data_IF_809554346915
#
_entry.id   IF_809554346915
#
_cell.length_a   1.000
_cell.length_b   1.000
_cell.length_c   1.000
_cell.angle_alpha   90.00
_cell.angle_beta   90.00
_cell.angle_gamma   90.00
#
_symmetry.space_group_name_H-M   'P 1'
#
loop_
_entity.id
_entity.type
_entity.pdbx_description
1 polymer ?
#
# COMPACT_ATOMS: atom_id res chain seq x y z
N UNK A 1 4.56 -17.02 4.64
CA UNK A 1 3.22 -16.64 4.21
C UNK A 1 3.17 -15.29 4.83
N UNK A 2 2.48 -13.96 4.32
CA UNK A 2 2.23 -13.08 4.64
C UNK A 2 0.05 -13.26 4.92
N UNK A 3 -0.28 -12.99 5.85
CA UNK A 3 -1.96 -12.48 5.26
C UNK A 3 -1.92 -11.10 5.13
N UNK A 4 -3.44 -10.93 3.51
CA UNK A 4 -3.59 -9.68 3.18
C UNK A 4 -3.29 -8.28 4.18
N UNK A 5 -2.98 -8.23 5.20
CA UNK A 5 -2.64 -6.54 5.67
C UNK A 5 -1.13 -7.54 6.50
N UNK A 6 -0.55 -7.69 5.60
CA UNK A 6 1.27 -8.19 5.83
C UNK A 6 1.96 -8.52 7.20
N UNK A 7 0.79 -9.14 7.95
CA UNK A 7 1.38 -9.86 9.50
C UNK A 7 2.34 -11.33 8.99
N UNK A 8 3.13 -11.66 8.97
CA UNK A 8 3.61 -12.91 9.15
C UNK A 8 2.77 -13.94 9.72
N UNK A 9 2.23 -15.02 9.12
CA UNK A 9 1.47 -16.42 9.21
C UNK A 9 2.44 -17.17 10.22
N UNK A 10 3.08 -17.94 8.58
CA UNK A 10 3.92 -18.72 8.84
C UNK A 10 5.39 -18.55 7.85
N UNK A 11 6.10 -19.25 8.08
CA UNK A 11 7.73 -19.76 7.33
C UNK A 11 8.25 -20.68 7.08
N UNK A 12 8.12 -20.95 6.00
CA UNK A 12 8.74 -21.92 5.54
C UNK A 12 10.18 -22.57 4.88
N UNK A 13 11.30 -23.12 4.93
CA UNK A 13 12.68 -22.77 4.54
C UNK A 13 12.78 -24.26 3.79
N UNK A 14 13.57 -24.09 2.00
CA UNK A 14 13.78 -24.89 1.52
C UNK A 14 14.78 -25.04 0.65
N UNK A 15 15.92 -25.31 1.56
CA UNK A 15 17.21 -24.92 1.22
C UNK A 15 17.48 -25.90 0.06
N UNK A 16 16.81 -26.87 -0.38
CA UNK A 16 17.34 -27.79 -1.46
C UNK A 16 16.82 -27.96 -2.96
N UNK A 17 15.61 -26.83 -2.84
CA UNK A 17 14.84 -26.65 -4.14
C UNK A 17 15.78 -26.67 -5.27
N UNK A 18 16.58 -25.39 -5.21
CA UNK A 18 17.32 -25.25 -6.21
C UNK A 18 18.50 -26.05 -6.48
N UNK A 19 18.60 -27.03 -5.82
CA UNK A 19 20.40 -27.93 -5.82
C UNK A 19 19.84 -28.58 -7.40
N UNK A 20 20.89 -28.51 -8.20
CA UNK A 20 21.13 -28.94 -9.30
C UNK A 20 21.57 -30.65 -9.43
N UNK A 21 22.58 -31.11 -8.11
CA UNK A 21 23.09 -32.14 -8.42
C UNK A 21 22.75 -33.67 -8.97
N UNK A 22 23.32 -34.01 -9.26
CA UNK A 22 22.64 -35.63 -9.78
C UNK A 22 22.84 -36.77 -8.59
N UNK A 23 23.85 -36.11 -7.43
CA UNK A 23 23.47 -37.15 -6.42
C UNK A 23 22.31 -37.65 -5.58
N UNK A 24 22.25 -38.74 -5.44
CA UNK A 24 20.60 -39.57 -5.07
C UNK A 24 20.06 -38.66 -3.48
N UNK A 25 21.11 -38.72 -2.44
CA UNK A 25 20.59 -38.01 -1.36
C UNK A 25 20.17 -36.65 -1.77
N UNK A 26 20.76 -35.71 -2.60
CA UNK A 26 19.99 -34.12 -2.79
C UNK A 26 19.43 -34.47 -3.60
N UNK A 27 18.87 -35.35 -5.08
CA UNK A 27 17.53 -35.22 -5.46
C UNK A 27 16.58 -35.55 -4.30
N UNK A 28 16.85 -37.09 -3.19
CA UNK A 28 15.58 -36.93 -2.42
C UNK A 28 15.70 -35.77 -1.53
N UNK A 29 16.16 -35.34 -0.85
CA UNK A 29 15.97 -33.62 -0.34
C UNK A 29 15.28 -32.54 -0.94
N UNK A 30 15.75 -32.93 -2.87
CA UNK A 30 14.90 -31.84 -3.72
C UNK A 30 13.40 -31.98 -3.42
N UNK A 31 13.11 -33.64 -3.55
CA UNK A 31 11.53 -33.94 -3.66
C UNK A 31 11.20 -33.83 -2.34
N UNK A 32 11.80 -33.71 -1.04
CA UNK A 32 11.07 -33.53 -0.10
C UNK A 32 10.73 -32.17 -0.09
N UNK A 33 11.55 -31.20 0.07
CA UNK A 33 11.00 -29.76 -0.54
C UNK A 33 9.91 -29.34 -0.99
N UNK A 34 10.11 -30.13 -2.36
CA UNK A 34 9.20 -29.67 -3.08
C UNK A 34 7.72 -29.91 -2.57
N UNK A 35 7.78 -31.12 -2.09
CA UNK A 35 6.42 -31.76 -0.84
C UNK A 35 6.46 -30.54 -0.36
N UNK A 36 6.45 -30.22 0.61
CA UNK A 36 6.79 -29.18 1.25
C UNK A 36 6.31 -28.00 1.12
N UNK A 37 6.67 -27.34 -0.10
CA UNK A 37 6.24 -26.40 -0.81
C UNK A 37 5.05 -26.53 -1.18
N UNK A 38 4.56 -27.63 -1.70
CA UNK A 38 3.01 -27.85 -2.34
C UNK A 38 2.24 -28.36 -1.42
N UNK A 39 2.29 -28.82 0.24
CA UNK A 39 2.07 -28.39 1.53
C UNK A 39 1.51 -27.45 1.98
N UNK A 40 2.44 -26.47 1.90
CA UNK A 40 2.33 -25.18 2.05
C UNK A 40 1.73 -24.36 1.51
N UNK A 41 1.59 -24.06 -0.09
CA UNK A 41 0.62 -23.43 -0.78
C UNK A 41 -1.07 -24.41 -0.72
N UNK A 42 -1.41 -25.73 -0.12
CA UNK A 42 -2.55 -26.14 -0.25
C UNK A 42 -2.68 -25.95 1.27
N UNK A 43 -2.12 -25.44 2.14
CA UNK A 43 -2.57 -25.06 3.22
C UNK A 43 -3.11 -23.65 3.59
N UNK A 44 -1.87 -22.62 2.71
CA UNK A 44 -1.97 -21.21 2.64
C UNK A 44 -2.93 -20.74 1.90
N UNK A 45 -3.00 -21.12 0.82
CA UNK A 45 -3.48 -20.56 -0.76
C UNK A 45 -3.22 -19.20 -0.79
N UNK A 46 -1.63 -18.94 -1.28
CA UNK A 46 -1.31 -17.77 -1.88
C UNK A 46 -2.05 -17.19 -2.85
N UNK A 47 -2.77 -16.00 -2.72
CA UNK A 47 -3.18 -15.27 -4.32
C UNK A 47 -1.47 -14.75 -5.26
N UNK A 48 -0.58 -14.51 -4.46
CA UNK A 48 0.71 -13.98 -5.56
C UNK A 48 1.25 -14.28 -4.54
N UNK A 49 2.98 -14.82 -5.47
CA UNK A 49 4.32 -14.94 -4.88
C UNK A 49 4.98 -14.23 -5.37
N UNK A 50 5.95 -13.29 -4.53
CA UNK A 50 7.01 -12.83 -4.91
C UNK A 50 8.63 -13.35 -4.74
N UNK A 51 8.99 -13.38 -5.75
CA UNK A 51 10.25 -14.10 -5.57
C UNK A 51 11.49 -13.28 -5.69
N UNK A 52 12.64 -12.50 -4.78
CA UNK A 52 13.36 -11.50 -4.72
C UNK A 52 14.35 -11.68 -5.73
N UNK A 53 14.44 -11.22 -6.67
CA UNK A 53 15.93 -11.06 -7.86
C UNK A 53 16.76 -10.71 -7.46
N UNK A 54 17.64 -11.15 -6.82
CA UNK A 54 18.90 -11.33 -6.88
C UNK A 54 20.54 -11.17 -7.33
N UNK A 55 20.12 -12.90 -8.31
CA UNK A 55 20.84 -12.82 -8.77
C UNK A 55 20.35 -14.15 -10.28
N UNK A 56 21.21 -14.20 -10.72
CA UNK A 56 20.96 -15.58 -11.85
C UNK A 56 20.30 -17.00 -11.34
N UNK A 57 20.64 -17.06 -10.38
CA UNK A 57 20.31 -18.34 -9.56
C UNK A 57 18.64 -18.02 -9.11
N UNK A 58 18.28 -17.09 -8.57
CA UNK A 58 17.39 -16.49 -8.79
C UNK A 58 15.94 -17.15 -10.07
N UNK A 59 16.40 -16.63 -11.18
CA UNK A 59 15.62 -17.54 -12.55
C UNK A 59 15.31 -19.21 -12.36
N UNK A 60 16.18 -19.47 -11.84
CA UNK A 60 16.06 -21.14 -11.54
C UNK A 60 15.36 -21.59 -10.76
N UNK A 61 15.33 -20.57 -9.56
CA UNK A 61 14.60 -20.92 -8.38
C UNK A 61 13.08 -20.46 -8.62
N UNK A 62 12.59 -19.33 -9.49
CA UNK A 62 11.49 -19.17 -9.98
C UNK A 62 10.61 -20.55 -10.94
N UNK A 63 11.54 -21.01 -12.18
CA UNK A 63 11.34 -22.04 -13.05
C UNK A 63 10.92 -23.52 -11.79
N UNK A 64 11.95 -23.61 -10.59
CA UNK A 64 11.70 -24.69 -9.84
C UNK A 64 10.29 -24.55 -8.93
N UNK A 65 10.15 -23.54 -8.42
CA UNK A 65 8.78 -23.19 -8.18
C UNK A 65 7.22 -23.36 -9.01
N UNK A 66 7.41 -22.57 -9.96
CA UNK A 66 6.34 -22.71 -11.05
C UNK A 66 6.35 -24.63 -11.30
N UNK A 67 7.68 -24.98 -11.93
CA UNK A 67 7.51 -26.51 -12.19
C UNK A 67 6.41 -27.09 -10.85
N UNK A 68 7.27 -27.16 -9.15
CA UNK A 68 6.59 -28.09 -8.16
C UNK A 68 4.84 -27.33 -7.87
N UNK A 69 4.67 -26.52 -8.49
CA UNK A 69 2.98 -25.86 -8.54
C UNK A 69 2.07 -26.22 -9.16
N UNK A 70 2.54 -26.76 -10.60
CA UNK A 70 2.13 -27.06 -11.90
C UNK A 70 2.25 -28.83 -11.84
N UNK A 71 3.06 -28.91 -11.27
CA UNK A 71 2.78 -30.52 -10.60
C UNK A 71 1.57 -30.86 -9.36
N UNK A 72 1.54 -29.82 -8.62
CA UNK A 72 0.12 -30.00 -7.32
C UNK A 72 -0.98 -29.65 -8.10
N UNK A 73 -0.76 -28.67 -9.33
CA UNK A 73 -2.20 -28.45 -9.94
C UNK A 73 -2.54 -29.40 -10.89
N UNK A 74 -1.70 -29.72 -11.36
CA UNK A 74 -1.82 -31.89 -12.31
C UNK A 74 -2.45 -32.56 -11.35
N UNK A 75 -1.78 -32.75 -10.18
CA UNK A 75 -2.04 -34.27 -9.39
C UNK A 75 -3.11 -33.87 -8.68
N UNK A 76 -3.38 -32.71 -7.98
CA UNK A 76 -4.39 -32.39 -7.06
C UNK A 76 -5.44 -30.64 -7.39
N UNK A 77 -6.03 -30.99 -8.47
CA UNK A 77 -7.04 -29.57 -8.44
C UNK A 77 -8.16 -29.72 -8.00
N UNK A 78 -8.71 -30.53 -7.54
CA UNK A 78 -9.28 -30.46 -6.07
C UNK A 78 -8.93 -29.77 -4.81
N UNK A 79 -7.68 -29.75 -4.12
CA UNK A 79 -7.35 -29.39 -3.01
C UNK A 79 -6.60 -27.73 -3.06
N UNK A 80 -7.05 -27.19 -4.34
CA UNK A 80 -6.56 -25.63 -4.57
C UNK A 80 -7.93 -25.00 -5.17
N UNK A 81 -8.22 -23.93 -4.15
CA UNK A 81 -9.86 -23.24 -3.95
C UNK A 81 -9.81 -22.49 -5.40
N UNK A 82 -9.21 -22.41 -6.08
CA UNK A 82 -9.02 -21.15 -6.89
C UNK A 82 -7.98 -22.12 -8.47
N UNK A 83 -8.59 -21.33 -9.67
CA UNK A 83 -7.51 -21.78 -10.79
C UNK A 83 -6.11 -20.67 -10.75
N UNK A 84 -5.55 -21.18 -9.97
CA UNK A 84 -4.08 -20.92 -10.05
C UNK A 84 -3.60 -20.70 -11.57
N UNK A 85 -3.26 -19.40 -12.36
CA UNK A 85 -2.40 -19.42 -13.79
C UNK A 85 -1.19 -19.19 -12.96
N UNK A 86 -0.52 -20.81 -12.84
CA UNK A 86 1.03 -20.83 -12.72
C UNK A 86 1.96 -20.16 -12.95
N UNK A 87 1.96 -19.06 -14.08
CA UNK A 87 3.10 -18.32 -14.45
C UNK A 87 2.53 -16.93 -13.99
N UNK A 88 1.32 -16.65 -13.53
CA UNK A 88 0.88 -15.15 -13.99
C UNK A 88 0.74 -14.65 -12.11
N UNK A 89 1.09 -15.46 -11.39
CA UNK A 89 0.62 -15.94 -9.69
C UNK A 89 2.44 -15.58 -9.65
N UNK A 90 3.35 -15.83 -9.90
CA UNK A 90 4.83 -15.98 -9.40
C UNK A 90 5.57 -14.45 -10.26
N UNK A 91 5.87 -13.53 -9.56
CA UNK A 91 6.48 -12.58 -10.31
C UNK A 91 7.61 -12.25 -9.23
N UNK A 92 8.56 -11.30 -10.30
CA UNK A 92 10.09 -10.52 -9.25
C UNK A 92 9.54 -9.57 -9.25
N UNK A 93 10.46 -9.60 -7.81
CA UNK A 93 10.58 -8.49 -7.36
C UNK A 93 12.12 -7.63 -6.89
N UNK A 94 11.96 -6.49 -6.97
CA UNK A 94 13.45 -6.03 -6.58
C UNK A 94 13.13 -6.17 -5.09
N UNK A 95 14.62 -6.52 -4.64
CA UNK A 95 15.19 -7.16 -3.02
C UNK A 95 15.89 -5.62 -2.33
N UNK A 96 16.21 -4.68 -3.26
CA UNK A 96 17.24 -3.54 -2.95
C UNK A 96 16.69 -2.89 -1.69
N UNK A 97 15.17 -2.29 -1.55
CA UNK A 97 14.59 -2.00 -0.36
C UNK A 97 14.38 -3.07 0.88
N UNK A 98 13.58 -4.44 0.61
CA UNK A 98 14.13 -5.39 1.06
C UNK A 98 15.22 -5.41 2.01
N UNK A 99 16.17 -5.25 1.34
CA UNK A 99 17.85 -5.44 1.91
C UNK A 99 18.00 -4.42 3.08
N UNK A 100 17.53 -3.54 2.47
CA UNK A 100 17.35 -2.11 4.10
C UNK A 100 16.94 -1.82 4.98
N UNK A 101 15.46 -3.04 4.70
CA UNK A 101 14.81 -3.17 6.14
C UNK A 101 15.40 -4.25 6.57
N UNK A 102 15.75 -5.55 5.86
CA UNK A 102 16.96 -6.36 6.89
C UNK A 102 17.45 -5.90 8.13
N UNK A 103 18.70 -4.96 7.76
CA UNK A 103 19.91 -4.18 8.24
C UNK A 103 18.95 -2.96 9.15
N UNK A 104 17.85 -2.92 8.91
CA UNK A 104 17.20 -1.56 9.78
C UNK A 104 17.07 -1.84 11.37
N UNK A 105 16.90 -0.63 11.87
CA UNK A 105 16.64 -1.19 13.80
C UNK A 105 15.20 -1.67 13.63
N UNK A 106 14.08 -0.99 12.99
CA UNK A 106 12.68 -0.96 13.02
C UNK A 106 12.04 -2.70 12.50
N UNK A 107 13.26 -3.16 11.96
CA UNK A 107 12.87 -4.68 11.41
C UNK A 107 13.30 -5.84 12.62
N UNK A 108 14.22 -5.10 13.61
CA UNK A 108 14.68 -5.79 14.91
C UNK A 108 13.50 -5.99 15.76
N UNK A 109 12.59 -4.41 15.71
CA UNK A 109 11.51 -4.14 16.65
C UNK A 109 10.57 -5.01 16.08
N UNK A 110 9.95 -4.53 14.94
CA UNK A 110 9.00 -5.62 14.27
C UNK A 110 9.10 -6.40 14.47
N UNK A 111 9.88 -7.23 13.91
CA UNK A 111 9.78 -9.17 13.79
C UNK A 111 10.94 -9.47 15.13
N UNK A 112 11.09 -9.53 15.77
CA UNK A 112 12.16 -9.69 17.50
C UNK A 112 11.89 -11.00 17.07
N UNK A 113 13.57 -11.51 17.23
CA UNK A 113 14.09 -12.99 16.66
C UNK A 113 14.08 -13.43 16.08
N UNK A 114 13.47 -12.98 14.66
CA UNK A 114 13.42 -13.40 13.57
C UNK A 114 14.69 -13.28 12.31
N UNK A 115 15.28 -14.79 11.65
CA UNK A 115 16.66 -14.09 11.01
C UNK A 115 16.52 -12.95 10.21
N UNK A 116 17.71 -12.84 9.57
CA UNK A 116 17.25 -11.38 8.24
C UNK A 116 16.70 -11.32 6.97
N UNK A 117 17.20 -13.31 6.73
CA UNK A 117 15.88 -13.77 5.21
C UNK A 117 15.17 -13.34 5.57
N UNK A 118 14.34 -13.81 6.85
CA UNK A 118 12.61 -13.72 6.91
C UNK A 118 12.53 -12.46 7.03
N UNK A 119 13.10 -11.47 7.76
CA UNK A 119 13.06 -10.26 8.03
C UNK A 119 12.66 -9.82 6.22
N UNK A 120 13.84 -9.61 5.32
CA UNK A 120 13.40 -9.55 3.75
C UNK A 120 12.52 -10.17 3.06
N UNK A 121 11.92 -11.70 3.59
CA UNK A 121 11.02 -11.58 2.69
C UNK A 121 9.48 -11.21 3.02
N UNK A 122 9.40 -10.99 4.51
CA UNK A 122 8.30 -10.10 5.08
C UNK A 122 8.39 -8.22 4.39
N UNK A 123 9.56 -8.11 4.06
CA UNK A 123 9.42 -6.66 3.43
C UNK A 123 9.26 -6.72 2.13
N UNK A 124 9.43 -8.06 1.29
CA UNK A 124 9.55 -7.88 -0.33
C UNK A 124 7.57 -7.74 -0.17
N UNK A 125 7.56 -9.14 0.52
CA UNK A 125 5.52 -9.06 0.39
C UNK A 125 4.76 -7.51 1.41
N UNK A 126 5.29 -7.28 2.40
CA UNK A 126 4.57 -5.92 2.19
C UNK A 126 4.90 -4.56 1.43
N UNK A 127 5.87 -4.92 0.76
CA UNK A 127 6.50 -3.28 -0.43
C UNK A 127 5.52 -3.79 -1.38
N UNK A 128 4.97 -5.06 -1.91
CA UNK A 128 4.15 -5.35 -3.27
C UNK A 128 2.74 -5.07 -2.46
N UNK A 129 2.00 -5.01 -1.29
CA UNK A 129 1.25 -4.62 -0.67
C UNK A 129 0.77 -3.51 -0.59
N UNK A 130 1.71 -2.42 -0.09
CA UNK A 130 1.94 -1.11 0.29
C UNK A 130 3.66 -0.77 0.62
N UNK A 131 3.84 -0.49 -0.84
CA UNK A 131 4.82 0.77 -0.87
C UNK A 131 5.16 1.48 -0.36
N UNK A 132 4.18 2.45 -0.18
CA UNK A 132 4.45 3.62 0.16
C UNK A 132 4.86 3.30 1.76
N UNK A 133 4.29 2.57 3.01
CA UNK A 133 4.36 2.57 4.02
C UNK A 133 5.82 2.06 4.53
N UNK A 134 6.06 0.81 3.11
CA UNK A 134 7.68 0.01 3.43
C UNK A 134 8.73 1.46 3.63
N UNK A 135 8.67 2.19 2.22
CA UNK A 135 9.25 3.12 2.21
C UNK A 135 9.47 3.96 2.94
N UNK A 136 7.78 4.82 3.83
CA UNK A 136 8.07 5.66 4.71
C UNK A 136 8.52 4.82 6.15
N UNK A 137 8.72 3.44 6.64
CA UNK A 137 9.62 2.52 7.55
C UNK A 137 10.82 2.99 7.31
N UNK A 138 11.66 2.62 6.15
CA UNK A 138 13.13 3.69 6.23
C UNK A 138 13.34 4.75 6.15
N UNK A 139 12.57 5.44 6.77
CA UNK A 139 12.58 7.35 6.89
C UNK A 139 12.50 7.71 8.13
N UNK A 140 12.64 6.51 9.03
CA UNK A 140 13.05 6.91 10.51
C UNK A 140 14.29 7.63 11.10
N UNK A 141 14.24 7.51 12.30
CA UNK A 141 15.68 8.50 12.64
C UNK A 141 16.69 7.79 12.22
N UNK A 142 17.19 6.10 11.80
CA UNK A 142 18.17 5.94 11.32
C UNK A 142 18.64 6.65 9.69
N UNK A 143 16.91 6.84 9.14
CA UNK A 143 17.33 7.55 7.68
C UNK A 143 17.76 6.29 6.38
N UNK A 144 17.63 5.12 6.79
CA UNK A 144 18.04 4.17 6.22
C UNK A 144 17.89 4.39 4.48
N UNK A 145 16.60 5.05 4.27
CA UNK A 145 16.47 5.47 3.32
C UNK A 145 17.15 5.91 2.05
N UNK A 146 18.23 6.28 2.54
CA UNK A 146 19.81 6.58 2.21
C UNK A 146 20.49 6.42 1.74
N UNK A 147 20.12 4.86 2.07
CA UNK A 147 21.50 4.09 1.42
C UNK A 147 20.69 3.26 0.26
N UNK A 148 19.73 3.92 -0.63
CA UNK A 148 18.84 3.48 -1.71
C UNK A 148 19.33 4.37 -2.64
N UNK A 149 20.10 3.62 -3.86
CA UNK A 149 21.02 4.08 -4.80
C UNK A 149 19.64 4.49 -6.08
N UNK A 150 19.28 5.68 -6.10
CA UNK A 150 18.39 5.93 -6.74
C UNK A 150 18.57 5.87 -8.43
N UNK A 151 19.61 6.67 -8.28
CA UNK A 151 20.95 7.18 -9.76
C UNK A 151 22.39 7.42 -9.33
N UNK A 152 22.94 7.37 -10.36
CA UNK A 152 24.50 7.17 -10.73
C UNK A 152 24.69 8.53 -10.41
N UNK A 153 24.06 9.69 -10.02
CA UNK A 153 24.06 10.49 -9.64
C UNK A 153 24.15 11.44 -8.07
N UNK A 154 23.60 10.59 -7.51
CA UNK A 154 23.18 10.15 -5.75
C UNK A 154 24.69 10.53 -5.16
N UNK A 155 25.76 10.64 -5.65
CA UNK A 155 27.00 11.10 -5.11
C UNK A 155 27.36 12.66 -4.90
N UNK A 156 26.64 13.12 -5.77
CA UNK A 156 26.45 15.08 -5.91
C UNK A 156 25.78 15.47 -4.70
N UNK A 157 24.73 14.39 -4.13
CA UNK A 157 23.71 15.07 -3.27
C UNK A 157 24.37 15.17 -1.52
N UNK A 158 24.62 15.95 -0.89
CA UNK A 158 24.58 15.98 0.64
C UNK A 158 23.51 14.71 1.11
N UNK A 159 23.78 14.31 2.37
CA UNK A 159 22.91 13.22 2.79
C UNK A 159 21.25 14.23 3.20
N UNK A 160 21.44 15.40 3.63
CA UNK A 160 20.34 16.23 3.65
C UNK A 160 19.94 16.52 2.57
N UNK A 161 20.16 16.83 1.54
CA UNK A 161 19.46 17.21 0.43
C UNK A 161 18.80 15.93 -0.70
N UNK A 162 19.77 14.61 -0.27
CA UNK A 162 18.90 13.31 -0.59
C UNK A 162 17.41 13.19 0.15
N UNK A 163 17.73 13.81 1.68
CA UNK A 163 16.67 13.31 2.29
C UNK A 163 15.37 14.53 2.08
N UNK A 164 15.99 15.85 1.73
CA UNK A 164 14.38 16.66 1.73
C UNK A 164 14.10 16.21 0.28
N UNK A 165 14.51 15.71 -0.81
CA UNK A 165 13.83 15.47 -1.43
C UNK A 165 13.10 14.09 -2.06
N UNK A 166 14.03 12.93 -0.96
CA UNK A 166 12.43 12.01 -0.58
C UNK A 166 11.45 12.11 0.25
N UNK A 167 11.38 13.33 1.42
CA UNK A 167 10.95 13.72 2.33
C UNK A 167 9.59 14.41 1.26
N UNK A 168 9.97 15.56 0.28
CA UNK A 168 9.10 16.05 -0.53
C UNK A 168 8.22 15.19 -1.42
N UNK A 169 8.97 13.98 -1.99
CA UNK A 169 8.21 13.10 -2.70
C UNK A 169 7.20 11.88 -1.83
N UNK A 170 7.71 11.98 -0.59
CA UNK A 170 6.79 11.09 0.48
C UNK A 170 5.68 11.77 1.06
N UNK A 171 5.60 13.21 1.24
CA UNK A 171 4.57 14.03 1.22
C UNK A 171 3.20 14.03 0.22
N UNK A 172 4.07 14.56 -0.73
CA UNK A 172 2.84 14.13 -1.83
C UNK A 172 2.82 13.31 -2.13
N UNK A 173 3.29 12.16 -2.25
CA UNK A 173 2.49 10.70 -2.21
C UNK A 173 1.76 10.90 -0.79
N UNK A 174 2.42 11.13 -0.10
CA UNK A 174 1.16 10.40 1.42
C UNK A 174 0.43 11.13 1.40
N UNK A 175 0.06 12.31 0.74
CA UNK A 175 -1.38 13.49 0.90
C UNK A 175 -2.34 13.12 0.36
N UNK A 176 -1.78 12.39 -1.22
CA UNK A 176 -2.50 12.57 -2.37
C UNK A 176 -3.18 10.83 -2.33
N UNK A 177 -2.71 9.63 -0.86
CA UNK A 177 -2.77 8.37 -1.29
C UNK A 177 -3.82 8.51 -0.15
N UNK A 178 -3.53 9.19 1.27
CA UNK A 178 -4.19 9.10 2.31
C UNK A 178 -3.96 7.65 3.34
N UNK A 179 -4.02 8.22 4.49
CA UNK A 179 -3.76 6.58 5.42
C UNK A 179 -5.09 6.35 5.73
N UNK A 180 -5.74 4.97 5.38
CA UNK A 180 -6.98 4.73 6.43
C UNK A 180 -6.23 4.49 7.73
N UNK A 181 -6.84 5.08 9.22
CA UNK A 181 -6.66 5.22 10.56
C UNK A 181 -7.00 4.00 10.81
N UNK A 182 -7.78 3.39 11.01
CA UNK A 182 -8.51 1.96 11.64
C UNK A 182 -7.79 0.73 11.20
N UNK A 183 -7.81 0.76 9.54
CA UNK A 183 -6.89 -0.52 9.16
C UNK A 183 -5.19 -0.42 9.83
N UNK A 184 -4.37 0.82 9.37
CA UNK A 184 -3.42 0.85 10.14
C UNK A 184 -3.32 0.87 11.71
N UNK A 185 -4.38 1.25 12.27
CA UNK A 185 -4.60 0.92 13.78
C UNK A 185 -4.25 -0.38 14.14
N UNK A 186 -4.58 -1.53 13.25
CA UNK A 186 -4.54 -2.91 13.23
C UNK A 186 -3.45 -3.64 12.98
N UNK A 187 -2.27 -2.82 12.63
CA UNK A 187 -0.93 -3.21 11.79
C UNK A 187 0.10 -2.12 11.88
N UNK A 188 0.75 -1.71 12.56
CA UNK A 188 1.91 -0.69 13.14
C UNK A 188 2.53 -0.35 11.93
N UNK A 189 2.98 -1.08 11.21
CA UNK A 189 3.62 -0.44 9.81
C UNK A 189 3.45 -0.16 9.06
N UNK A 190 1.64 -0.03 9.17
CA UNK A 190 1.03 0.61 7.78
C UNK A 190 0.97 2.44 8.50
N UNK A 191 1.15 2.34 10.14
CA UNK A 191 1.55 3.63 10.79
C UNK A 191 2.71 5.03 10.36
N UNK A 192 3.83 4.24 9.63
CA UNK A 192 5.02 4.67 9.15
C UNK A 192 4.58 6.15 8.52
N UNK A 193 4.02 6.24 7.58
CA UNK A 193 3.59 7.49 6.78
C UNK A 193 2.94 8.56 7.35
N UNK A 194 2.54 8.18 8.12
CA UNK A 194 1.93 9.58 9.39
C UNK A 194 2.72 10.74 9.82
N UNK A 195 4.22 10.55 9.66
CA UNK A 195 4.66 11.48 9.67
C UNK A 195 5.40 12.27 8.31
N UNK A 196 4.28 12.15 6.99
CA UNK A 196 4.50 12.53 5.66
C UNK A 196 2.58 13.33 5.97
N UNK A 197 2.09 13.04 6.91
CA UNK A 197 0.90 13.83 6.34
C UNK A 197 1.20 15.21 6.78
N UNK A 198 0.63 16.20 5.97
CA UNK A 198 0.87 17.74 6.34
C UNK A 198 0.02 18.15 7.84
N UNK A 199 1.37 18.98 8.27
CA UNK A 199 0.65 19.50 9.69
C UNK A 199 1.69 18.61 10.61
N UNK A 200 1.48 17.39 10.70
CA UNK A 200 2.26 16.03 12.10
C UNK A 200 3.75 16.58 11.67
N UNK A 201 4.56 15.91 11.07
CA UNK A 201 5.78 15.54 10.69
C UNK A 201 6.37 14.66 12.14
N UNK A 202 7.27 14.13 11.98
CA UNK A 202 8.12 12.49 12.99
C UNK A 202 7.55 12.77 14.18
N UNK A 203 7.93 14.08 15.05
CA UNK A 203 7.33 14.18 16.14
C UNK A 203 5.76 13.70 16.77
N UNK A 204 4.74 14.71 16.30
CA UNK A 204 3.30 14.53 16.42
C UNK A 204 2.57 13.35 16.05
N UNK A 205 3.07 13.05 14.77
CA UNK A 205 3.24 11.77 14.03
C UNK A 205 3.07 10.13 15.24
N UNK A 206 4.43 10.45 15.97
CA UNK A 206 4.83 9.50 16.83
C UNK A 206 3.94 9.43 17.62
N UNK A 207 3.45 11.09 18.61
CA UNK A 207 2.00 10.80 19.51
C UNK A 207 0.91 10.71 18.91
N UNK A 208 0.16 10.63 17.97
CA UNK A 208 -0.46 10.03 17.38
C UNK A 208 -0.35 8.63 17.18
N UNK A 209 0.20 8.31 16.61
CA UNK A 209 0.80 7.16 16.65
C UNK A 209 0.24 6.10 17.55
N UNK A 210 1.25 6.44 18.74
CA UNK A 210 0.40 5.93 19.83
C UNK A 210 -0.78 6.04 20.47
N UNK A 211 -1.28 7.14 20.22
CA UNK A 211 -2.42 7.48 20.57
C UNK A 211 -3.67 6.45 20.00
N UNK A 212 -3.19 6.54 18.36
CA UNK A 212 -4.75 5.12 17.35
C UNK A 212 -4.20 4.15 18.24
N UNK A 213 -2.88 3.51 18.45
CA UNK A 213 -3.10 1.98 18.83
C UNK A 213 -3.50 1.97 20.19
N UNK A 214 -3.69 3.02 20.86
CA UNK A 214 -4.37 3.10 22.15
C UNK A 214 -5.82 3.18 22.23
N UNK A 215 -6.07 3.89 21.25
CA UNK A 215 -7.34 4.12 20.99
C UNK A 215 -8.21 2.73 20.87
N UNK A 216 -7.49 1.80 19.73
CA UNK A 216 -7.75 1.02 19.14
C UNK A 216 -9.10 1.58 17.66
N UNK A 217 -9.82 1.50 18.17
CA UNK A 217 -11.45 1.97 17.29
C UNK A 217 -11.63 3.41 17.19
N UNK A 218 -11.66 4.40 15.79
CA UNK A 218 -11.67 5.52 15.99
C UNK A 218 -12.98 5.67 14.92
N UNK A 219 -13.76 6.56 15.67
CA UNK A 219 -15.24 6.72 14.98
C UNK A 219 -15.27 7.89 14.12
N UNK A 220 -14.67 9.06 14.43
CA UNK A 220 -14.31 9.91 13.21
C UNK A 220 -12.91 10.90 13.68
N UNK A 221 -13.02 11.35 12.33
CA UNK A 221 -11.64 12.08 12.66
C UNK A 221 -11.31 13.37 14.12
N UNK A 222 -13.05 13.68 14.56
CA UNK A 222 -12.73 14.48 15.74
C UNK A 222 -11.80 13.28 16.89
N UNK A 223 -11.78 12.13 17.06
CA UNK A 223 -11.30 11.43 17.56
C UNK A 223 -9.54 11.51 17.79
N UNK A 224 -9.56 11.85 16.55
CA UNK A 224 -7.73 11.96 16.22
C UNK A 224 -7.10 13.10 17.28
N UNK A 225 -7.97 13.96 17.35
CA UNK A 225 -7.75 15.60 17.98
C UNK A 225 -7.32 15.14 19.72
N UNK A 226 -5.81 15.55 19.84
CA UNK A 226 -5.76 15.72 21.35
C UNK A 226 -5.21 17.17 21.44
N UNK A 227 -5.75 18.25 22.36
CA UNK A 227 -4.79 19.29 22.25
C UNK A 227 -3.48 19.40 22.94
N UNK A 228 -3.02 18.43 23.61
CA UNK A 228 -1.54 18.52 24.52
C UNK A 228 -0.66 18.31 23.12
N UNK A 229 -0.59 17.96 21.94
CA UNK A 229 0.04 17.66 21.19
C UNK A 229 0.01 17.77 19.40
N UNK A 230 -1.65 17.99 19.71
CA UNK A 230 -1.77 18.46 17.90
C UNK A 230 -2.96 19.72 18.25
N UNK A 231 -2.74 20.86 17.52
CA UNK A 231 -2.80 21.64 17.59
C UNK A 231 -4.48 22.05 16.66
N UNK A 232 -5.08 22.62 16.84
CA UNK A 232 -6.50 22.79 15.89
C UNK A 232 -5.93 23.08 14.64
N UNK A 233 -5.12 24.04 13.99
CA UNK A 233 -4.79 24.26 12.82
C UNK A 233 -3.91 23.15 12.38
N UNK A 234 -2.93 22.24 13.21
CA UNK A 234 -2.79 20.72 13.23
C UNK A 234 -3.92 19.86 12.07
N UNK A 235 -4.66 19.78 13.05
CA UNK A 235 -5.26 18.49 12.87
C UNK A 235 -6.10 19.03 11.29
N UNK A 236 -6.55 20.26 11.35
CA UNK A 236 -7.53 20.97 10.16
C UNK A 236 -6.46 20.41 8.67
N UNK A 237 -5.00 20.88 8.97
CA UNK A 237 -4.06 20.68 7.66
C UNK A 237 -3.73 18.92 7.63
N UNK A 238 -4.18 18.04 8.37
CA UNK A 238 -4.23 16.33 8.55
C UNK A 238 -5.67 16.17 8.02
N UNK A 239 -6.49 16.48 8.54
CA UNK A 239 -8.09 15.95 8.74
C UNK A 239 -8.17 15.38 7.06
N UNK A 240 -8.27 15.95 5.85
CA UNK A 240 -8.52 15.09 4.56
C UNK A 240 -7.70 14.33 4.26
N UNK A 241 -6.39 14.05 4.70
CA UNK A 241 -5.86 13.29 4.47
C UNK A 241 -5.89 11.50 5.43
N UNK A 242 -6.75 11.72 6.44
CA UNK A 242 -6.71 10.90 7.19
C UNK A 242 -8.40 10.20 7.21
N UNK A 243 -8.32 9.23 6.76
CA UNK A 243 -9.58 8.29 6.09
C UNK A 243 -10.04 7.31 7.21
N UNK A 244 -11.18 7.67 7.96
CA UNK A 244 -11.94 6.89 8.61
C UNK A 244 -12.87 5.95 7.98
N UNK A 245 -13.13 4.89 8.07
CA UNK A 245 -14.22 3.92 7.21
C UNK A 245 -13.97 2.75 8.63
N UNK A 246 -14.67 1.54 8.21
CA UNK A 246 -15.45 0.33 8.53
C UNK A 246 -14.13 -0.48 7.89
N UNK A 247 -12.92 -0.50 8.33
CA UNK A 247 -11.86 -1.56 8.16
C UNK A 247 -10.92 -1.69 9.38
N UNK A 248 -10.13 -2.39 9.31
CA UNK A 248 -9.61 -3.21 10.27
C UNK A 248 -10.19 -3.48 11.85
N UNK A 249 -9.72 -2.95 13.07
CA UNK A 249 -10.56 -3.21 14.23
C UNK A 249 -11.51 -2.38 14.11
N UNK A 250 -12.42 -1.58 13.13
CA UNK A 250 -13.79 -1.30 12.85
C UNK A 250 -14.47 -2.15 12.36
N UNK A 251 -14.22 -3.78 11.32
CA UNK A 251 -14.87 -3.91 10.17
C UNK A 251 -15.81 -4.91 10.98
N UNK A 252 -15.76 -5.37 12.28
CA UNK A 252 -16.90 -6.23 12.81
C UNK A 252 -17.71 -4.98 14.03
N UNK A 253 -17.70 -3.57 13.75
CA UNK A 253 -18.28 -3.05 14.52
C UNK A 253 -19.86 -2.67 13.77
N UNK A 254 -20.60 -2.47 14.48
CA UNK A 254 -22.26 -1.48 13.72
C UNK A 254 -21.88 -0.04 14.14
N UNK A 255 -20.85 0.14 14.22
CA UNK A 255 -20.67 2.06 14.99
C UNK A 255 -21.16 2.57 13.60
N UNK A 256 -21.58 3.80 14.00
CA UNK A 256 -22.05 4.70 12.88
C UNK A 256 -20.70 5.69 12.74
N UNK A 257 -20.17 5.10 11.28
CA UNK A 257 -19.12 6.42 11.00
C UNK A 257 -19.82 7.31 9.82
N UNK A 258 -19.17 8.57 10.17
CA UNK A 258 -19.63 9.91 9.07
C UNK A 258 -19.24 9.26 7.97
N UNK A 259 -20.01 9.27 6.71
CA UNK A 259 -19.98 9.21 5.11
C UNK A 259 -18.80 9.84 5.22
N UNK A 260 -18.76 11.11 5.20
CA UNK A 260 -17.67 12.04 4.68
C UNK A 260 -16.29 11.89 5.50
N UNK A 261 -15.95 10.83 6.44
CA UNK A 261 -14.85 10.89 6.73
C UNK A 261 -13.83 9.80 6.01
N UNK A 262 -15.18 8.90 5.25
CA UNK A 262 -14.70 8.07 4.31
C UNK A 262 -14.35 8.96 2.88
N UNK A 263 -14.08 10.17 2.93
CA UNK A 263 -13.78 10.92 1.50
C UNK A 263 -12.82 11.96 2.14
N UNK A 264 -12.06 12.62 0.88
CA UNK A 264 -10.66 13.69 0.72
C UNK A 264 -11.42 15.20 1.49
N UNK A 265 -12.59 15.04 1.52
CA UNK A 265 -13.57 16.30 2.00
C UNK A 265 -13.24 16.81 3.50
N UNK A 266 -12.05 18.11 3.11
CA UNK A 266 -11.88 18.85 4.95
C UNK A 266 -13.10 18.88 5.72
N UNK A 267 -13.07 18.75 7.13
CA UNK A 267 -14.02 19.26 7.81
C UNK A 267 -14.75 20.28 8.16
N UNK A 268 -13.78 21.43 7.68
CA UNK A 268 -14.20 22.75 7.28
C UNK A 268 -15.03 22.97 6.19
N UNK A 269 -15.31 21.90 5.19
CA UNK A 269 -16.36 21.70 3.77
C UNK A 269 -17.50 20.94 4.28
N UNK A 270 -17.83 20.38 5.27
CA UNK A 270 -18.97 19.20 5.40
C UNK A 270 -19.71 20.10 5.13
N UNK A 271 -20.27 20.71 5.70
CA UNK A 271 -21.45 21.79 5.75
C UNK A 271 -21.95 22.15 3.90
N UNK A 272 -20.55 22.58 3.10
CA UNK A 272 -20.79 22.72 1.98
C UNK A 272 -21.13 21.21 1.19
N UNK A 273 -20.86 20.35 1.72
CA UNK A 273 -20.94 18.71 0.89
C UNK A 273 -22.47 18.52 1.20
N UNK A 274 -22.66 18.73 2.64
CA UNK A 274 -24.05 18.58 3.23
C UNK A 274 -25.28 18.62 2.03
N UNK A 275 -25.08 19.94 2.21
CA UNK A 275 -25.68 21.20 1.56
C UNK A 275 -25.84 21.03 0.00
N UNK A 276 -24.65 20.64 -1.13
CA UNK A 276 -24.69 19.95 -2.31
C UNK A 276 -25.45 18.68 -2.12
N UNK A 277 -25.39 18.00 -1.28
CA UNK A 277 -25.93 16.20 -1.61
C UNK A 277 -27.32 16.56 -1.17
N UNK A 278 -28.28 17.20 -0.25
CA UNK A 278 -29.18 17.83 -0.08
C UNK A 278 -30.27 18.64 -0.85
N UNK A 279 -29.52 19.86 -1.52
CA UNK A 279 -29.87 20.10 -2.94
C UNK A 279 -30.02 19.33 -3.95
N UNK A 280 -29.80 18.11 -4.39
CA UNK A 280 -29.13 17.18 -5.19
C UNK A 280 -30.76 16.10 -4.77
N UNK A 281 -31.03 16.08 -3.33
CA UNK A 281 -31.87 14.76 -3.43
C UNK A 281 -33.06 15.53 -3.29
N UNK A 282 -33.55 17.01 -2.94
CA UNK A 282 -34.21 17.51 -2.98
C UNK A 282 -35.16 17.65 -4.40
N UNK A 283 -34.67 17.49 -5.36
CA UNK A 283 -34.74 17.59 -7.01
C UNK A 283 -35.47 16.61 -7.15
N UNK A 284 -34.58 15.10 -6.04
CA UNK A 284 -35.23 13.50 -6.81
C UNK A 284 -36.62 13.19 -5.76
N UNK A 285 -36.73 13.98 -5.00
CA UNK A 285 -37.66 13.71 -3.60
C UNK A 285 -38.69 14.43 -3.71
N UNK A 286 -40.76 14.62 -4.19
CA UNK A 286 -41.46 15.24 -3.79
C UNK A 286 -41.59 16.43 -2.62
N UNK A 287 -42.38 17.21 -2.30
CA UNK A 287 -41.88 18.11 -1.87
C UNK A 287 -42.78 17.95 -0.33
N UNK A 288 -43.42 16.59 0.08
CA UNK A 288 -44.05 16.21 1.35
C UNK A 288 -42.92 15.82 2.41
N UNK A 289 -42.15 15.84 2.58
CA UNK A 289 -41.23 14.77 3.55
C UNK A 289 -39.87 15.89 4.17
N UNK A 290 -40.11 16.90 3.72
CA UNK A 290 -38.88 18.26 4.24
C UNK A 290 -39.23 18.46 5.70
N UNK A 291 -38.87 17.58 6.86
CA UNK A 291 -38.34 17.62 7.77
C UNK A 291 -36.66 18.35 8.31
N UNK A 292 -36.27 19.71 8.43
CA UNK A 292 -35.10 20.45 8.31
C UNK A 292 -34.56 20.09 9.46
N UNK A 293 -33.60 18.98 9.80
CA UNK A 293 -32.83 18.84 10.67
C UNK A 293 -31.59 17.89 10.42
N UNK A 294 -30.45 18.39 11.01
CA UNK A 294 -29.03 17.76 10.62
C UNK A 294 -29.42 15.88 10.39
N UNK A 295 -29.97 15.45 11.09
CA UNK A 295 -30.17 13.95 10.35
C UNK A 295 -30.43 14.05 9.30
N UNK A 296 -31.62 14.89 8.58
CA UNK A 296 -32.03 15.07 6.73
C UNK A 296 -30.46 15.32 6.11
N UNK A 297 -30.01 15.95 6.65
CA UNK A 297 -28.44 15.94 5.54
C UNK A 297 -27.38 14.96 5.69
N UNK A 298 -27.42 14.42 6.66
CA UNK A 298 -26.79 13.14 6.68
C UNK A 298 -27.09 12.05 5.71
N UNK A 299 -28.68 12.06 5.67
CA UNK A 299 -29.46 10.49 4.96
C UNK A 299 -29.36 11.12 3.36
N UNK A 300 -29.42 12.75 3.26
CA UNK A 300 -28.89 13.25 1.95
C UNK A 300 -27.64 12.76 1.05
N UNK A 301 -26.96 12.64 2.11
CA UNK A 301 -25.31 12.03 1.71
C UNK A 301 -25.51 10.48 1.51
N UNK A 302 -26.48 9.80 2.03
CA UNK A 302 -26.31 8.41 2.08
C UNK A 302 -27.05 8.25 0.39
N UNK A 303 -27.95 9.13 0.50
CA UNK A 303 -29.31 9.10 -0.78
C UNK A 303 -28.43 9.08 -2.00
N UNK A 304 -27.35 10.16 -2.00
CA UNK A 304 -26.28 10.34 -3.42
C UNK A 304 -25.35 9.45 -3.43
N UNK A 305 -24.87 8.98 -2.64
CA UNK A 305 -24.04 8.12 -2.84
C UNK A 305 -24.33 6.42 -3.63
N UNK A 306 -25.56 6.57 -3.00
CA UNK A 306 -26.39 5.23 -3.28
C UNK A 306 -26.80 5.35 -4.74
N UNK A 307 -27.37 6.44 -4.96
CA UNK A 307 -27.83 6.90 -6.55
C UNK A 307 -26.99 7.97 -7.13
N UNK A 308 -25.66 7.60 -7.74
CA UNK A 308 -24.57 8.11 -8.10
C UNK A 308 -24.85 9.26 -9.47
N UNK A 309 -25.97 8.65 -10.37
CA UNK A 309 -26.53 9.29 -11.20
C UNK A 309 -26.74 10.95 -11.19
N UNK A 310 -27.76 11.41 -9.85
CA UNK A 310 -28.10 12.35 -9.69
C UNK A 310 -26.65 13.38 -9.48
N UNK A 311 -25.47 13.18 -8.52
CA UNK A 311 -24.49 14.40 -8.77
C UNK A 311 -24.33 14.12 -9.89
N UNK A 312 -24.00 13.05 -10.66
CA UNK A 312 -23.61 13.44 -12.69
C UNK A 312 -23.55 14.28 -13.23
N UNK A 313 -25.41 14.38 -13.37
CA UNK A 313 -26.20 15.68 -13.92
C UNK A 313 -26.02 16.33 -13.21
N UNK A 314 -25.59 17.09 -11.98
CA UNK A 314 -25.43 18.33 -11.23
C UNK A 314 -24.74 19.20 -12.01
N UNK A 315 -24.90 19.80 -12.87
CA UNK A 315 -23.38 21.93 -13.61
C UNK A 315 -22.88 22.36 -12.27
N UNK A 316 -22.14 21.94 -11.92
CA UNK A 316 -21.46 22.74 -10.86
C UNK A 316 -21.08 24.29 -10.98
N UNK A 317 -20.54 24.71 -12.35
CA UNK A 317 -20.58 25.92 -12.92
C UNK A 317 -22.10 26.90 -12.88
N UNK A 318 -22.87 25.98 -13.07
CA UNK A 318 -24.76 26.71 -12.84
C UNK A 318 -24.68 26.61 -11.27
N UNK A 319 -24.52 25.60 -10.38
CA UNK A 319 -25.34 25.63 -8.91
C UNK A 319 -24.42 26.26 -8.20
N UNK A 320 -23.17 26.93 -8.55
CA UNK A 320 -22.29 27.79 -8.13
C UNK A 320 -22.49 29.11 -8.13
N UNK A 321 -22.93 29.27 -9.21
CA UNK A 321 -23.94 31.03 -9.47
C UNK A 321 -24.61 31.47 -8.58
N UNK A 322 -25.29 30.65 -7.91
CA UNK A 322 -26.61 30.79 -7.29
C UNK A 322 -26.08 31.98 -5.87
N UNK A 323 -24.73 31.39 -5.11
CA UNK A 323 -24.24 32.21 -4.02
C UNK A 323 -22.83 32.58 -4.31
N UNK A 324 -22.45 33.92 -4.12
CA UNK A 324 -20.80 34.41 -4.39
C UNK A 324 -20.10 33.37 -3.36
N UNK A 325 -20.27 33.18 -1.93
CA UNK A 325 -19.62 31.71 -1.16
C UNK A 325 -19.22 30.68 -2.17
N UNK A 326 -20.19 30.16 -3.07
CA UNK A 326 -19.86 29.23 -3.44
C UNK A 326 -19.42 29.29 -5.10
N UNK A 327 -19.49 30.53 -4.99
CA UNK A 327 -18.56 31.31 -6.76
C UNK A 327 -17.08 30.83 -5.93
N UNK A 328 -16.43 31.57 -5.10
CA UNK A 328 -15.05 31.43 -4.31
C UNK A 328 -14.66 29.87 -4.16
N UNK A 329 -15.43 29.08 -3.86
CA UNK A 329 -15.15 27.80 -3.82
C UNK A 329 -15.49 26.56 -4.96
N UNK A 330 -15.74 27.06 -6.08
CA UNK A 330 -15.93 26.42 -7.41
C UNK A 330 -14.97 24.88 -7.68
N UNK A 331 -13.89 25.33 -7.70
CA UNK A 331 -12.52 24.45 -7.34
C UNK A 331 -13.19 22.67 -6.28
N UNK A 332 -13.49 23.73 -4.85
CA UNK A 332 -13.76 22.78 -3.77
C UNK A 332 -15.13 22.21 -4.12
N UNK A 333 -16.14 22.54 -4.85
CA UNK A 333 -17.50 22.23 -5.28
C UNK A 333 -17.16 20.57 -6.15
N UNK A 334 -16.19 21.20 -6.81
CA UNK A 334 -15.72 19.76 -8.21
C UNK A 334 -15.06 19.01 -7.19
N UNK A 335 -14.29 18.91 -6.09
CA UNK A 335 -13.79 18.02 -5.52
C UNK A 335 -14.36 17.33 -4.55
N UNK A 336 -15.92 17.75 -4.35
CA UNK A 336 -16.61 18.18 -3.11
C UNK A 336 -17.72 16.62 -4.59
N UNK A 337 -17.86 17.04 -4.93
CA UNK A 337 -18.61 16.03 -6.03
C UNK A 337 -17.86 14.80 -6.97
N UNK A 338 -16.82 14.97 -7.38
CA UNK A 338 -16.04 13.90 -7.05
C UNK A 338 -15.79 12.80 -6.04
N UNK A 339 -15.40 13.33 -4.85
CA UNK A 339 -15.58 12.42 -3.49
C UNK A 339 -16.75 11.80 -3.28
N UNK A 340 -18.11 12.31 -3.14
CA UNK A 340 -19.39 11.80 -3.00
C UNK A 340 -19.58 11.01 -4.06
N UNK A 341 -19.30 11.18 -5.56
CA UNK A 341 -19.43 9.80 -6.71
C UNK A 341 -18.16 8.40 -6.09
N UNK A 342 -17.21 9.25 -5.64
CA UNK A 342 -15.90 8.19 -5.70
C UNK A 342 -14.80 8.59 -4.82
N UNK A 343 -15.56 8.36 -3.14
CA UNK A 343 -14.87 8.76 -2.25
C UNK A 343 -13.30 8.22 -2.05
N UNK A 344 -12.24 8.77 -1.30
CA UNK A 344 -11.10 8.61 -1.22
C UNK A 344 -10.51 7.19 -2.79
N UNK A 345 -10.90 7.59 -4.06
CA UNK A 345 -10.69 6.92 -5.27
C UNK A 345 -8.87 7.15 -5.14
N UNK A 346 -8.28 6.02 -5.65
CA UNK A 346 -7.03 5.92 -5.72
C UNK A 346 -6.63 6.28 -7.22
N UNK A 347 -6.21 7.16 -7.14
CA UNK A 347 -5.03 8.01 -8.58
C UNK A 347 -3.65 7.47 -8.56
N UNK A 348 -3.07 6.18 -8.03
CA UNK A 348 -2.16 5.58 -8.14
C UNK A 348 -2.07 4.98 -10.02
N UNK A 349 -0.79 4.62 -10.37
CA UNK A 349 -0.79 3.87 -11.49
C UNK A 349 -1.59 1.81 -10.69
N UNK A 350 -1.79 1.20 -11.53
CA UNK A 350 -2.02 0.11 -11.28
C UNK A 350 -0.57 -0.12 -10.96
N UNK A 351 -0.62 -1.60 -10.47
CA UNK A 351 0.86 -2.28 -10.15
C UNK A 351 0.97 -2.87 -11.36
N UNK A 352 2.43 -2.85 -11.89
CA UNK A 352 2.69 -3.47 -13.21
C UNK A 352 4.52 -4.33 -13.23
N UNK A 353 3.79 -5.55 -13.07
CA UNK A 353 5.23 -6.45 -13.13
C UNK A 353 6.45 -5.85 -14.05
N UNK A 354 8.22 -6.14 -13.45
CA UNK A 354 8.75 -5.81 -14.06
C UNK A 354 8.99 -6.14 -15.46
N UNK A 355 9.82 -5.79 -16.14
CA UNK A 355 9.94 -5.93 -17.49
C UNK A 355 10.54 -6.86 -17.78
N UNK A 356 11.45 -7.41 -18.82
CA UNK A 356 12.87 -8.51 -19.02
C UNK A 356 13.32 -7.69 -18.83
N UNK A 357 13.85 -6.84 -19.32
CA UNK A 357 15.01 -5.67 -18.92
C UNK A 357 15.40 -5.20 -17.85
N UNK A 358 14.36 -4.51 -17.19
CA UNK A 358 14.48 -4.35 -15.69
C UNK A 358 14.91 -5.89 -14.96
N UNK A 359 14.00 -7.19 -15.11
CA UNK A 359 14.36 -8.28 -14.06
C UNK A 359 16.07 -8.58 -14.73
N UNK A 360 16.05 -8.64 -15.59
CA UNK A 360 17.80 -8.45 -16.54
C UNK A 360 18.74 -7.40 -15.51
N UNK A 361 18.43 -6.43 -15.29
CA UNK A 361 19.37 -5.31 -14.66
C UNK A 361 19.29 -5.18 -13.77
N UNK A 362 18.37 -6.21 -12.88
CA UNK A 362 18.15 -6.09 -11.21
C UNK A 362 19.14 -7.75 -11.22
N UNK A 363 19.14 -8.10 -11.59
CA UNK A 363 19.64 -9.78 -11.87
C UNK A 363 20.82 -10.12 -12.02
N UNK A 364 21.40 -9.18 -13.02
CA UNK A 364 22.89 -8.97 -13.56
C UNK A 364 23.67 -7.98 -13.13
N UNK A 365 23.03 -6.86 -12.29
CA UNK A 365 23.67 -4.98 -12.18
C UNK A 365 23.98 -4.41 -12.89
N UNK A 366 23.96 -4.83 -14.41
CA UNK A 366 24.25 -4.26 -15.76
C UNK A 366 22.92 -3.36 -15.90
N UNK A 367 23.42 -2.26 -16.50
CA UNK A 367 23.11 -0.92 -16.98
C UNK A 367 23.01 -1.17 -18.59
N UNK A 368 21.87 -0.45 -19.37
CA UNK A 368 22.02 0.42 -20.98
C UNK A 368 23.60 0.89 -20.99
N UNK A 369 23.94 1.52 -20.05
CA UNK A 369 25.48 1.99 -19.90
C UNK A 369 26.27 1.21 -19.84
N UNK A 370 26.20 -0.25 -19.41
CA UNK A 370 27.64 -0.92 -19.37
C UNK A 370 27.46 -1.95 -20.45
N UNK A 371 25.99 -2.55 -20.67
CA UNK A 371 25.44 -3.61 -21.58
C UNK A 371 24.83 -3.62 -22.34
N UNK A 372 24.75 -3.04 -23.85
CA UNK A 372 23.65 -2.53 -24.76
C UNK A 372 24.19 -3.67 -25.98
N UNK A 373 22.90 -3.39 -27.19
CA UNK A 373 23.12 -4.21 -28.39
C UNK A 373 24.16 -3.14 -29.06
N UNK A 374 25.55 -3.83 -29.68
CA UNK A 374 26.38 -2.71 -30.22
C UNK A 374 27.67 -2.97 -29.79
N UNK A 375 27.36 -3.19 -28.39
CA UNK A 375 29.03 -2.90 -27.66
C UNK A 375 29.48 -4.07 -27.49
N UNK A 376 30.99 -3.54 -27.56
CA UNK A 376 32.29 -4.33 -27.76
C UNK A 376 32.26 -5.49 -25.82
N UNK A 377 31.92 -6.30 -25.83
CA UNK A 377 32.20 -7.20 -24.33
C UNK A 377 33.19 -8.19 -24.29
N UNK A 378 34.45 -8.32 -23.01
CA UNK A 378 34.75 -9.26 -23.17
C UNK A 378 33.74 -10.60 -22.61
N UNK A 379 34.26 -11.46 -23.45
CA UNK A 379 33.39 -13.13 -22.48
C UNK A 379 34.64 -14.61 -22.77
N UNK A 380 34.30 -15.00 -21.94
CA UNK A 380 35.33 -16.37 -21.53
C UNK A 380 34.51 -17.30 -21.97
N UNK A 381 35.24 -18.38 -23.37
CA UNK A 381 34.52 -19.56 -23.52
C UNK A 381 34.98 -20.70 -22.50
N UNK A 382 33.44 -21.03 -22.30
CA UNK A 382 33.52 -22.19 -21.77
C UNK A 382 32.45 -23.01 -22.29
N UNK A 383 33.02 -24.60 -21.48
CA UNK A 383 32.43 -25.94 -22.64
C UNK A 383 31.17 -25.81 -21.87
N UNK A 384 30.49 -25.51 -22.51
CA UNK A 384 28.79 -26.00 -21.95
C UNK A 384 28.91 -27.45 -21.20
N UNK A 385 28.38 -27.46 -19.73
CA UNK A 385 28.42 -28.87 -18.99
C UNK A 385 27.10 -29.72 -19.46
#
# INVERSE_FOLDING_TARGET
MLDSSGEMVDVLYTSSISIRSRGLIEQQCKKNDEKRLQKFFIDHQPHIVGVGAANLACKNLKDDICEAIFELVQERPRDIGYELDSSRDIIFFDEFLPRLYENSQISSDQLPSQPGIVKRAVALGRYLQNPLAMVATLCGPGREILSWKLSSLDHFLTPDEKYGMVEQVMIDATNQIGIDVNLAASHEWMLAPLQFISGLGPRKASSLRKDIVRRGLIHSRKDLYDPSYISKKVLINAAGFLRVRRSGMAANTNSLIDLLDDTRINPESYQLAKSMAKDVCDEDVPEDQAELDEDAQEIAVEHVREKPNLLKLLNIDVYAKSDLTRVQKLETLYDIKMELLHGFQDWRTPFSELTTDEVFAIVTGETDDTLSEGRFVQATVSKGS
#
